data_IF_248609206248
#
_entry.id   IF_248609206248
#
_cell.length_a   1.000
_cell.length_b   1.000
_cell.length_c   1.000
_cell.angle_alpha   90.00
_cell.angle_beta   90.00
_cell.angle_gamma   90.00
#
_symmetry.space_group_name_H-M   'P 1'
#
loop_
_entity.id
_entity.type
_entity.pdbx_description
1 polymer ?
#
# COMPACT_ATOMS: atom_id res chain seq x y z
N UNK A 1 -31.28 -9.47 -9.34
CA UNK A 1 -29.51 -8.67 -9.92
C UNK A 1 -29.32 -7.95 -8.56
N UNK A 2 -30.21 -7.05 -8.29
CA UNK A 2 -28.89 -6.73 -7.11
C UNK A 2 -28.75 -7.74 -5.86
N UNK A 3 -29.45 -8.70 -5.46
CA UNK A 3 -28.80 -9.51 -4.71
C UNK A 3 -27.22 -10.22 -5.08
N UNK A 4 -27.06 -10.05 -6.38
CA UNK A 4 -25.42 -11.02 -7.00
C UNK A 4 -24.72 -9.87 -6.90
N UNK A 5 -25.15 -8.21 -7.03
CA UNK A 5 -24.23 -7.55 -6.58
C UNK A 5 -23.73 -7.06 -5.18
N UNK A 6 -24.50 -7.52 -4.22
CA UNK A 6 -24.33 -7.42 -2.83
C UNK A 6 -23.92 -8.60 -2.50
N UNK A 7 -24.16 -9.74 -3.22
CA UNK A 7 -23.00 -11.14 -2.52
C UNK A 7 -21.95 -11.00 -3.59
N UNK A 8 -21.40 -10.69 -4.82
CA UNK A 8 -20.10 -10.11 -5.00
C UNK A 8 -19.37 -9.07 -4.57
N UNK A 9 -19.84 -8.16 -3.69
CA UNK A 9 -19.21 -6.94 -2.98
C UNK A 9 -19.01 -7.61 -1.42
N UNK A 10 -19.36 -8.01 -0.85
CA UNK A 10 -19.32 -9.09 0.63
C UNK A 10 -17.94 -10.32 0.26
N UNK A 11 -18.11 -10.73 -0.82
CA UNK A 11 -17.14 -11.38 -1.31
C UNK A 11 -15.45 -10.71 -1.99
N UNK A 12 -15.26 -9.92 -2.09
CA UNK A 12 -14.56 -8.96 -2.79
C UNK A 12 -13.82 -7.99 -1.25
N UNK A 13 -14.40 -7.80 -0.33
CA UNK A 13 -13.71 -6.81 0.26
C UNK A 13 -13.09 -7.11 1.11
N UNK A 14 -12.45 -8.39 1.07
CA UNK A 14 -11.37 -9.22 1.83
C UNK A 14 -9.99 -8.69 1.23
N UNK A 15 -9.87 -8.50 -0.07
CA UNK A 15 -8.97 -8.61 -1.15
C UNK A 15 -8.75 -6.81 -1.52
N UNK A 16 -7.43 -6.39 -1.21
CA UNK A 16 -7.05 -5.27 -1.77
C UNK A 16 -5.95 -5.31 -2.99
N UNK A 17 -7.06 -5.86 -3.74
CA UNK A 17 -6.67 -6.14 -5.45
C UNK A 17 -5.79 -4.97 -6.23
N UNK A 18 -5.19 -4.76 -6.85
CA UNK A 18 -4.69 -4.13 -8.03
C UNK A 18 -5.62 -4.43 -8.86
N UNK A 19 -6.58 -3.47 -9.09
CA UNK A 19 -8.23 -4.62 -10.38
C UNK A 19 -7.07 -3.44 -11.85
N UNK A 20 -7.38 -4.20 -12.82
CA UNK A 20 -6.61 -4.04 -14.11
C UNK A 20 -5.65 -2.98 -14.16
N UNK A 21 -4.37 -3.56 -13.24
CA UNK A 21 -2.92 -3.13 -12.89
C UNK A 21 -1.73 -3.95 -14.10
N UNK A 22 -0.92 -3.59 -14.18
CA UNK A 22 0.28 -4.00 -14.49
C UNK A 22 0.97 -4.36 -13.50
N UNK A 23 1.31 -5.90 -13.34
CA UNK A 23 1.79 -6.46 -12.09
C UNK A 23 3.79 -6.18 -12.37
N UNK A 24 4.15 -5.21 -11.67
CA UNK A 24 5.77 -5.03 -11.81
C UNK A 24 6.57 -6.20 -12.08
N UNK A 25 7.44 -6.56 -13.00
CA UNK A 25 8.54 -7.17 -12.36
C UNK A 25 9.12 -7.31 -11.63
N UNK A 26 9.55 -8.22 -10.48
CA UNK A 26 10.33 -8.74 -9.40
C UNK A 26 11.70 -7.74 -9.36
N UNK A 27 11.67 -6.61 -8.68
CA UNK A 27 12.69 -6.12 -8.50
C UNK A 27 13.21 -5.25 -9.07
N UNK A 28 12.27 -4.89 -10.81
CA UNK A 28 12.23 -3.58 -11.61
C UNK A 28 12.07 -2.19 -10.69
N UNK A 29 11.70 -2.07 -9.69
CA UNK A 29 11.44 -0.68 -9.02
C UNK A 29 12.27 -0.84 -7.94
N UNK A 30 13.85 -1.19 -8.13
CA UNK A 30 14.58 -0.94 -6.54
C UNK A 30 14.44 0.08 -5.52
N UNK A 31 13.77 1.47 -6.42
CA UNK A 31 13.89 2.37 -5.43
C UNK A 31 12.54 2.60 -4.17
N UNK A 32 11.77 1.62 -4.84
CA UNK A 32 10.58 1.37 -3.77
C UNK A 32 10.55 0.98 -2.33
N UNK A 33 9.95 1.59 -1.90
CA UNK A 33 9.79 1.02 -0.41
C UNK A 33 9.34 0.83 0.55
N UNK A 34 8.42 -0.35 1.18
CA UNK A 34 7.61 -0.51 2.24
C UNK A 34 7.96 -0.35 3.62
N UNK A 35 7.27 0.91 4.31
CA UNK A 35 7.09 1.44 5.41
C UNK A 35 6.88 1.04 6.46
N UNK A 36 7.20 0.57 7.28
CA UNK A 36 6.56 0.51 8.41
C UNK A 36 7.01 0.97 9.61
N UNK A 37 5.84 1.54 10.31
CA UNK A 37 5.69 2.78 11.04
C UNK A 37 4.64 2.58 12.24
N UNK A 38 5.78 2.57 13.30
CA UNK A 38 5.01 2.45 14.86
C UNK A 38 5.37 4.07 15.33
N UNK A 39 3.47 4.39 15.89
CA UNK A 39 3.14 5.22 16.62
C UNK A 39 2.88 4.55 18.16
N UNK A 40 2.96 5.70 19.11
CA UNK A 40 2.11 5.77 20.07
C UNK A 40 1.15 4.55 20.09
N UNK A 41 0.00 4.97 19.48
CA UNK A 41 -1.04 4.69 19.62
C UNK A 41 -1.18 2.80 18.38
N UNK A 42 -0.56 3.03 17.20
CA UNK A 42 -1.28 1.90 16.17
C UNK A 42 0.23 1.62 15.33
N UNK A 43 -0.12 0.48 14.44
CA UNK A 43 1.08 0.39 13.98
C UNK A 43 0.70 0.48 12.31
N UNK A 44 0.91 1.04 11.31
CA UNK A 44 0.55 0.98 10.24
C UNK A 44 1.70 0.93 9.04
N UNK A 45 1.44 1.28 8.10
CA UNK A 45 2.29 1.02 6.98
C UNK A 45 2.29 2.24 6.04
N UNK A 46 3.54 2.71 5.07
CA UNK A 46 3.42 3.52 4.15
C UNK A 46 4.08 3.22 2.63
N UNK A 47 4.17 3.91 1.83
CA UNK A 47 5.39 3.72 0.86
C UNK A 47 6.20 4.70 1.05
N UNK A 48 7.12 4.80 0.41
CA UNK A 48 8.11 5.33 0.04
C UNK A 48 9.55 5.38 -0.96
N UNK A 49 9.96 5.92 -1.04
CA UNK A 49 11.21 6.38 -2.45
C UNK A 49 12.91 6.36 -1.76
N UNK A 50 13.66 5.16 -2.06
CA UNK A 50 15.40 5.48 -1.96
C UNK A 50 15.80 6.43 -2.74
N UNK A 51 15.85 7.29 -2.56
CA UNK A 51 16.58 8.84 -3.15
C UNK A 51 17.74 9.08 -2.96
N UNK A 52 18.77 7.99 -2.05
CA UNK A 52 19.91 8.62 -0.93
C UNK A 52 20.31 7.11 -0.53
N UNK A 53 21.17 6.38 -0.21
CA UNK A 53 21.53 5.25 0.53
C UNK A 53 21.29 4.74 1.70
N UNK A 54 20.89 6.54 2.23
CA UNK A 54 20.38 6.50 3.76
C UNK A 54 19.33 7.03 3.72
N UNK A 55 18.59 7.57 2.59
CA UNK A 55 17.70 8.81 2.81
C UNK A 55 16.43 8.10 2.38
N UNK A 56 14.87 8.08 2.57
CA UNK A 56 13.30 7.64 1.97
C UNK A 56 12.60 8.59 2.11
N UNK A 57 12.56 8.95 0.67
CA UNK A 57 11.41 10.03 0.31
C UNK A 57 10.15 9.32 0.73
N UNK A 58 8.90 10.02 1.48
CA UNK A 58 7.82 9.49 2.14
C UNK A 58 6.58 10.78 2.34
N UNK A 59 5.22 10.43 2.21
CA UNK A 59 4.48 11.75 2.60
C UNK A 59 4.79 11.87 3.95
N UNK A 60 4.07 13.17 4.14
CA UNK A 60 4.94 13.88 5.87
C UNK A 60 3.70 13.24 7.32
N UNK A 61 2.58 12.68 6.29
CA UNK A 61 1.64 12.16 7.04
C UNK A 61 2.08 11.13 7.50
N UNK A 62 2.74 10.37 6.76
CA UNK A 62 2.86 8.78 7.61
C UNK A 62 3.98 8.93 8.87
N UNK A 63 4.05 10.22 8.95
CA UNK A 63 5.23 10.15 10.47
C UNK A 63 4.79 11.41 11.93
N UNK A 64 3.68 11.64 10.83
CA UNK A 64 2.89 12.96 11.74
C UNK A 64 1.53 13.35 11.46
N UNK A 65 0.49 12.51 12.06
CA UNK A 65 -0.78 12.75 12.23
C UNK A 65 -0.82 13.58 13.45
#
# INVERSE_FOLDING_TARGET
>A
MFFLIFFFCLLTALWFVIIDGTEAKAHSRPYMAYLRIRNCKNMFSCDGFLIHPNFILTAAHCQGE
#
